data_IF_393682725397
#
_entry.id   IF_393682725397
#
_cell.length_a   1.000
_cell.length_b   1.000
_cell.length_c   1.000
_cell.angle_alpha   90.00
_cell.angle_beta   90.00
_cell.angle_gamma   90.00
#
_symmetry.space_group_name_H-M   'P 1'
#
loop_
_entity.id
_entity.type
_entity.pdbx_description
1 polymer ?
#
# COMPACT_ATOMS: atom_id res chain seq x y z
N UNK A 1 -3.82 -19.21 -10.39
CA UNK A 1 -5.00 -20.52 -9.96
C UNK A 1 -5.90 -20.35 -9.74
N UNK A 2 -7.03 -20.48 -10.17
CA UNK A 2 -8.41 -20.25 -10.28
C UNK A 2 -8.59 -21.63 -9.10
N UNK A 3 -9.28 -21.22 -8.27
CA UNK A 3 -10.31 -22.65 -7.21
C UNK A 3 -11.72 -22.75 -7.94
N UNK A 4 -11.30 -23.81 -8.38
CA UNK A 4 -12.42 -24.58 -9.85
C UNK A 4 -13.60 -25.47 -8.39
N UNK A 5 -13.22 -25.21 -7.33
CA UNK A 5 -14.47 -25.58 -6.45
C UNK A 5 -15.58 -25.13 -6.37
N UNK A 6 -16.69 -25.27 -6.78
CA UNK A 6 -18.21 -24.75 -6.49
C UNK A 6 -19.16 -25.54 -6.30
N UNK A 7 -19.84 -24.98 -5.54
CA UNK A 7 -21.25 -26.12 -5.08
C UNK A 7 -22.04 -26.32 -5.93
N UNK A 8 -22.43 -27.82 -5.64
CA UNK A 8 -22.96 -28.83 -6.66
C UNK A 8 -24.48 -28.97 -6.27
N UNK A 9 -25.42 -28.64 -6.68
CA UNK A 9 -27.01 -28.99 -6.21
C UNK A 9 -27.30 -30.30 -6.11
N UNK A 10 -27.25 -31.58 -7.04
CA UNK A 10 -26.85 -32.42 -7.00
C UNK A 10 -26.62 -33.69 -5.84
N UNK A 11 -24.84 -32.57 -5.42
CA UNK A 11 -24.03 -33.44 -4.54
C UNK A 11 -24.36 -32.89 -2.88
N UNK A 12 -24.82 -31.52 -2.78
CA UNK A 12 -24.94 -30.78 -2.03
C UNK A 12 -24.01 -30.61 -1.27
N UNK A 13 -22.64 -30.45 -2.18
CA UNK A 13 -21.19 -30.03 -1.53
C UNK A 13 -20.70 -29.41 -2.32
N UNK A 14 -19.30 -28.96 -2.05
CA UNK A 14 -18.30 -28.26 -2.79
C UNK A 14 -17.24 -28.95 -3.64
N UNK A 15 -17.84 -29.15 -5.15
CA UNK A 15 -17.35 -30.09 -5.97
C UNK A 15 -15.97 -29.30 -7.17
N UNK A 16 -15.10 -30.68 -7.60
CA UNK A 16 -14.46 -30.05 -9.10
C UNK A 16 -15.58 -29.80 -9.89
N UNK A 17 -14.91 -28.79 -10.82
CA UNK A 17 -16.10 -28.82 -11.98
C UNK A 17 -15.72 -28.22 -13.54
N UNK A 18 -15.96 -28.74 -14.99
CA UNK A 18 -14.99 -28.38 -16.05
C UNK A 18 -16.31 -27.81 -16.60
N UNK A 19 -15.73 -26.52 -17.08
CA UNK A 19 -16.17 -25.50 -17.42
C UNK A 19 -16.54 -26.00 -19.33
N UNK A 20 -17.74 -25.83 -19.09
CA UNK A 20 -18.17 -25.99 -20.38
C UNK A 20 -18.50 -25.09 -21.50
N UNK A 21 -18.92 -23.43 -20.93
CA UNK A 21 -19.15 -22.68 -21.76
C UNK A 21 -18.71 -21.06 -21.19
N UNK A 22 -18.21 -20.86 -21.42
CA UNK A 22 -17.94 -19.47 -20.41
C UNK A 22 -18.95 -18.21 -21.22
N UNK A 23 -19.32 -17.74 -19.79
CA UNK A 23 -20.79 -16.22 -20.09
C UNK A 23 -20.45 -15.66 -18.77
N UNK A 24 -21.89 -14.39 -18.94
CA UNK A 24 -22.30 -14.16 -18.12
C UNK A 24 -22.59 -15.07 -17.02
N UNK A 25 -23.57 -15.62 -17.31
CA UNK A 25 -23.55 -17.62 -16.64
C UNK A 25 -22.90 -18.43 -17.20
N UNK A 26 -21.60 -18.96 -16.68
CA UNK A 26 -20.54 -19.90 -16.98
C UNK A 26 -21.30 -21.40 -16.75
N UNK A 27 -21.27 -22.02 -17.50
CA UNK A 27 -22.16 -23.76 -17.43
C UNK A 27 -21.13 -24.35 -17.44
N UNK A 28 -21.23 -24.95 -16.14
CA UNK A 28 -20.11 -25.80 -15.47
C UNK A 28 -20.78 -27.71 -15.31
N UNK A 29 -19.69 -28.44 -15.39
CA UNK A 29 -20.01 -29.74 -15.17
C UNK A 29 -19.49 -30.08 -14.21
N UNK A 30 -20.56 -30.85 -12.89
CA UNK A 30 -19.87 -31.35 -11.90
C UNK A 30 -19.02 -32.98 -12.49
N UNK A 31 -17.52 -33.32 -11.79
CA UNK A 31 -16.88 -33.91 -12.44
C UNK A 31 -17.28 -35.50 -11.22
N UNK A 32 -18.30 -34.78 -10.18
CA UNK A 32 -18.59 -36.37 -9.70
C UNK A 32 -19.82 -36.80 -9.67
N UNK A 33 -21.17 -35.72 -9.89
CA UNK A 33 -22.21 -36.10 -10.71
C UNK A 33 -22.59 -36.00 -12.22
N UNK A 34 -21.76 -35.63 -12.80
CA UNK A 34 -21.64 -34.86 -13.81
C UNK A 34 -22.82 -34.01 -13.92
N UNK A 35 -24.02 -33.87 -12.79
CA UNK A 35 -24.76 -32.19 -12.94
C UNK A 35 -23.81 -31.12 -14.50
N UNK A 36 -24.90 -30.73 -15.13
CA UNK A 36 -24.67 -29.85 -16.09
C UNK A 36 -25.64 -28.43 -15.41
N UNK A 37 -24.92 -27.18 -14.64
CA UNK A 37 -25.72 -26.36 -14.20
C UNK A 37 -24.94 -25.21 -14.36
N UNK A 38 -25.72 -23.42 -13.86
CA UNK A 38 -25.11 -22.55 -14.33
C UNK A 38 -24.21 -21.71 -13.04
N UNK A 39 -22.99 -21.22 -13.18
CA UNK A 39 -22.30 -20.90 -11.79
C UNK A 39 -21.97 -19.39 -12.51
N UNK A 40 -22.82 -18.08 -11.71
CA UNK A 40 -22.75 -16.88 -11.51
C UNK A 40 -21.22 -16.98 -11.10
N UNK A 41 -20.47 -16.47 -11.95
CA UNK A 41 -19.30 -16.05 -11.56
C UNK A 41 -19.37 -14.65 -10.78
N UNK A 42 -19.65 -14.02 -9.83
CA UNK A 42 -19.14 -12.70 -9.44
C UNK A 42 -18.35 -11.66 -10.03
N UNK A 43 -18.86 -11.03 -10.84
CA UNK A 43 -17.75 -10.43 -11.71
C UNK A 43 -17.56 -9.15 -10.80
N UNK A 44 -16.39 -8.86 -10.05
CA UNK A 44 -16.13 -7.80 -9.09
C UNK A 44 -16.06 -6.72 -10.46
N UNK A 45 -17.29 -5.96 -10.13
CA UNK A 45 -16.98 -4.64 -10.66
C UNK A 45 -15.80 -3.98 -11.16
N UNK A 46 -14.63 -3.73 -11.69
CA UNK A 46 -13.64 -2.78 -11.61
C UNK A 46 -13.81 -1.64 -11.85
N UNK A 47 -13.61 -0.30 -11.30
CA UNK A 47 -13.33 0.57 -11.77
C UNK A 47 -12.08 1.60 -11.92
N UNK A 48 -12.00 2.54 -12.60
CA UNK A 48 -10.38 3.13 -13.18
C UNK A 48 -10.73 4.59 -11.75
N UNK A 49 -9.63 4.43 -11.02
CA UNK A 49 -9.75 5.10 -9.77
C UNK A 49 -8.21 6.31 -9.95
N UNK A 50 -8.56 7.54 -9.57
CA UNK A 50 -7.31 8.00 -9.87
C UNK A 50 -6.88 8.07 -8.73
N UNK A 51 -5.67 8.25 -8.40
CA UNK A 51 -4.52 8.24 -7.61
C UNK A 51 -3.42 9.57 -7.76
N UNK A 52 -3.31 10.47 -6.38
CA UNK A 52 -2.27 11.13 -6.75
C UNK A 52 -1.26 11.04 -5.78
N UNK A 53 -0.26 10.63 -6.18
CA UNK A 53 0.91 9.97 -5.65
C UNK A 53 2.07 11.16 -5.57
N UNK A 54 2.48 11.85 -4.05
CA UNK A 54 2.91 12.56 -3.65
C UNK A 54 4.65 11.97 -3.76
N UNK A 55 5.92 12.50 -4.23
CA UNK A 55 7.22 12.40 -4.12
C UNK A 55 7.58 13.21 -3.88
N UNK A 56 8.86 13.91 -2.94
CA UNK A 56 9.24 14.64 -2.80
C UNK A 56 8.23 16.34 -2.92
N UNK A 57 8.30 16.99 -4.08
CA UNK A 57 8.02 17.90 -4.07
C UNK A 57 7.27 17.87 -5.26
N UNK A 58 7.07 16.75 -5.75
CA UNK A 58 6.58 16.68 -7.03
C UNK A 58 4.97 15.56 -6.78
N UNK A 59 3.92 15.88 -7.27
CA UNK A 59 2.86 15.17 -7.19
C UNK A 59 2.56 14.89 -8.51
N UNK A 60 2.08 13.78 -9.17
CA UNK A 60 1.78 12.73 -10.40
C UNK A 60 0.75 12.48 -10.15
N UNK A 61 -0.01 12.37 -11.45
CA UNK A 61 -1.72 11.68 -11.58
C UNK A 61 -1.52 10.10 -11.61
N UNK A 62 -1.78 8.95 -11.19
CA UNK A 62 -2.18 7.80 -11.51
C UNK A 62 -3.45 7.42 -11.77
N UNK A 63 -3.78 6.40 -12.96
CA UNK A 63 -5.35 5.85 -12.80
C UNK A 63 -5.12 4.30 -12.95
N UNK A 64 -5.34 3.69 -11.40
CA UNK A 64 -5.42 2.31 -11.33
C UNK A 64 -6.78 1.44 -11.50
N UNK A 65 -6.73 0.21 -11.56
CA UNK A 65 -7.60 -0.65 -12.02
C UNK A 65 -8.26 -1.05 -10.63
N UNK A 66 -9.14 -1.19 -9.86
CA UNK A 66 -9.47 -1.85 -8.31
C UNK A 66 -11.36 -1.76 -8.61
N UNK A 67 -11.58 -3.20 -7.54
CA UNK A 67 -12.61 -3.71 -7.66
C UNK A 67 -13.86 -2.34 -6.85
N UNK A 68 -14.83 -2.17 -7.32
CA UNK A 68 -15.59 -0.93 -7.27
C UNK A 68 -16.17 -0.90 -5.65
N UNK A 69 -16.22 -1.90 -4.90
CA UNK A 69 -16.13 -2.03 -3.28
C UNK A 69 -15.51 -2.13 -2.18
N UNK A 70 -14.40 -2.41 -3.28
CA UNK A 70 -12.79 -2.45 -2.33
C UNK A 70 -13.08 -0.98 -1.43
N UNK A 71 -12.80 -1.33 -0.13
CA UNK A 71 -12.63 -0.97 0.92
C UNK A 71 -11.25 -0.01 1.34
N UNK A 72 -11.33 1.42 0.89
CA UNK A 72 -9.92 2.38 1.05
C UNK A 72 -10.24 2.95 2.10
N UNK A 73 -8.89 2.86 3.24
CA UNK A 73 -8.37 3.98 4.53
C UNK A 73 -7.57 4.72 4.06
N UNK A 74 -7.78 5.73 4.92
CA UNK A 74 -5.92 6.96 5.22
C UNK A 74 -5.46 5.67 5.98
N UNK A 75 -4.21 5.55 5.53
CA UNK A 75 -3.00 4.64 6.29
C UNK A 75 -2.64 3.90 5.71
N UNK A 76 -3.76 2.99 4.89
CA UNK A 76 -3.74 1.83 4.14
C UNK A 76 -2.36 1.87 3.04
N UNK A 77 -1.77 0.98 2.79
CA UNK A 77 -0.78 0.65 1.67
C UNK A 77 -1.21 0.40 0.51
N UNK A 78 -1.00 1.00 -0.99
CA UNK A 78 -1.48 0.47 -2.09
C UNK A 78 -0.36 0.77 -3.12
N UNK A 79 -0.15 -0.62 -3.78
CA UNK A 79 0.32 -0.48 -4.77
C UNK A 79 0.00 0.50 -6.31
N UNK A 80 0.58 1.07 -6.85
CA UNK A 80 0.14 1.89 -7.84
C UNK A 80 0.52 1.25 -9.05
N UNK A 81 -0.22 0.56 -9.83
CA UNK A 81 0.33 0.70 -11.44
C UNK A 81 -0.48 0.87 -12.48
N UNK A 82 -0.38 2.02 -13.19
CA UNK A 82 -1.35 2.63 -14.64
C UNK A 82 -0.76 1.59 -15.79
N UNK A 83 0.07 0.92 -15.53
CA UNK A 83 0.81 0.54 -16.62
C UNK A 83 2.21 0.88 -17.90
N UNK A 84 1.70 2.31 -17.38
CA UNK A 84 2.04 3.58 -18.43
C UNK A 84 3.50 4.41 -17.66
N UNK A 85 4.02 3.31 -16.06
CA UNK A 85 5.23 4.34 -15.86
C UNK A 85 5.47 2.85 -14.40
N UNK A 86 6.88 3.20 -13.99
CA UNK A 86 7.17 1.98 -12.54
C UNK A 86 6.29 1.84 -11.69
N UNK A 87 5.80 0.66 -11.38
CA UNK A 87 4.90 0.68 -10.36
C UNK A 87 5.21 1.16 -8.96
N UNK A 88 4.19 1.66 -7.98
CA UNK A 88 4.86 2.84 -6.87
C UNK A 88 4.33 1.71 -5.47
N UNK A 89 4.89 1.60 -4.59
CA UNK A 89 4.91 1.59 -3.23
C UNK A 89 3.99 2.46 -2.75
N UNK A 90 3.12 2.81 -2.21
CA UNK A 90 2.23 4.44 -1.48
C UNK A 90 1.39 3.84 -0.21
N UNK A 91 1.18 5.06 0.51
CA UNK A 91 0.48 5.26 1.75
C UNK A 91 -0.42 6.02 1.85
N UNK A 92 -1.97 6.02 1.51
CA UNK A 92 -3.03 6.44 1.42
C UNK A 92 -2.94 7.76 2.82
N UNK A 93 -2.38 8.97 2.49
CA UNK A 93 -2.74 10.06 3.04
C UNK A 93 -4.31 10.90 3.13
N UNK A 94 -4.86 10.79 2.15
CA UNK A 94 -6.20 11.02 2.28
C UNK A 94 -7.45 10.70 1.48
N UNK A 95 -8.92 10.72 1.54
CA UNK A 95 -9.65 10.01 0.67
C UNK A 95 -10.29 11.52 -0.08
N UNK A 96 -10.56 11.64 -0.92
CA UNK A 96 -11.43 12.32 -1.80
C UNK A 96 -12.75 12.09 -2.15
N UNK A 97 -13.74 12.24 -1.58
CA UNK A 97 -15.03 11.78 -2.33
C UNK A 97 -16.28 12.88 -2.87
N UNK A 98 -16.82 13.37 -2.07
CA UNK A 98 -17.64 14.70 -1.71
C UNK A 98 -17.62 15.22 -0.71
N UNK A 99 -16.65 15.00 0.16
CA UNK A 99 -15.86 15.14 1.49
C UNK A 99 -14.64 14.55 1.56
N UNK A 100 -13.61 15.23 2.88
CA UNK A 100 -12.71 14.06 3.36
C UNK A 100 -13.28 13.39 3.75
N UNK A 101 -12.84 11.92 4.11
CA UNK A 101 -12.92 10.73 4.63
C UNK A 101 -12.06 10.16 4.82
N UNK A 102 -12.43 9.32 5.68
CA UNK A 102 -11.26 8.13 6.76
C UNK A 102 -11.07 7.18 5.81
N UNK A 103 -12.40 6.61 5.21
CA UNK A 103 -12.48 5.50 4.58
C UNK A 103 -13.43 5.36 3.63
N UNK A 104 -13.77 4.91 2.64
CA UNK A 104 -14.66 4.91 1.53
C UNK A 104 -14.89 3.50 0.59
N UNK A 105 -16.01 3.10 0.20
CA UNK A 105 -15.56 2.14 -1.17
C UNK A 105 -14.78 2.88 -2.50
N UNK A 106 -14.03 2.24 -2.81
CA UNK A 106 -13.03 2.70 -4.24
C UNK A 106 -14.68 3.79 -4.95
N UNK A 107 -15.38 2.91 -5.07
CA UNK A 107 -16.82 3.50 -5.94
C UNK A 107 -17.38 4.67 -5.94
N UNK A 108 -17.39 5.06 -4.33
CA UNK A 108 -17.59 6.07 -3.58
C UNK A 108 -16.00 7.75 -3.69
N UNK A 109 -14.77 7.04 -4.04
CA UNK A 109 -13.69 8.04 -3.33
C UNK A 109 -13.92 8.74 -5.24
N UNK A 110 -13.27 9.68 -5.32
CA UNK A 110 -12.91 10.32 -6.47
C UNK A 110 -11.71 10.76 -6.39
N UNK A 111 -11.10 10.73 -5.77
CA UNK A 111 -9.62 10.71 -5.84
C UNK A 111 -8.89 10.22 -4.28
N UNK A 112 -7.89 9.50 -4.69
CA UNK A 112 -7.14 9.20 -3.35
C UNK A 112 -5.68 9.57 -3.42
N UNK A 113 -4.93 10.42 -2.36
CA UNK A 113 -3.91 10.97 -2.29
C UNK A 113 -2.95 10.39 -1.58
N UNK A 114 -1.57 10.03 -2.05
CA UNK A 114 -1.10 9.04 -1.72
C UNK A 114 0.10 9.71 -1.56
N UNK A 115 1.51 9.20 -0.61
CA UNK A 115 2.92 9.05 -0.25
C UNK A 115 3.43 8.31 -1.42
N UNK A 116 4.24 8.21 -1.96
CA UNK A 116 5.36 7.38 -2.21
C UNK A 116 6.02 6.77 -0.70
N UNK A 117 6.27 5.44 -0.96
CA UNK A 117 7.04 4.94 0.46
C UNK A 117 8.03 3.81 -0.12
N UNK A 118 8.15 3.69 -1.04
CA UNK A 118 9.56 2.79 -1.68
C UNK A 118 11.24 3.12 -0.92
N UNK A 119 11.22 4.46 -1.58
CA UNK A 119 12.33 5.43 -1.50
C UNK A 119 11.79 6.91 -0.49
N UNK A 120 11.95 7.11 0.63
CA UNK A 120 11.60 8.03 1.43
C UNK A 120 13.05 9.24 1.89
N UNK A 121 12.78 10.58 2.21
CA UNK A 121 12.81 11.41 2.67
C UNK A 121 13.43 11.43 4.13
N UNK A 122 14.19 10.67 4.56
CA UNK A 122 15.00 10.77 5.93
C UNK A 122 15.55 12.10 6.05
N UNK A 123 15.05 12.54 6.90
CA UNK A 123 15.39 14.41 8.27
C UNK A 123 16.39 13.89 8.91
N UNK A 124 17.59 14.30 9.22
CA UNK A 124 18.64 13.27 10.85
C UNK A 124 19.55 15.34 10.96
N UNK A 125 19.42 15.07 12.28
CA UNK A 125 20.00 16.00 12.92
C UNK A 125 21.10 15.72 13.99
N UNK A 126 22.45 15.67 13.36
CA UNK A 126 23.65 15.41 14.36
C UNK A 126 23.91 15.99 15.09
N UNK A 127 23.96 15.71 16.40
CA UNK A 127 24.92 16.84 17.35
C UNK A 127 26.49 16.39 17.84
N UNK A 128 27.14 17.51 17.71
CA UNK A 128 28.42 17.83 18.11
C UNK A 128 28.82 19.19 18.38
N UNK A 129 29.28 18.84 19.90
CA UNK A 129 30.15 20.36 20.68
C UNK A 129 29.14 21.25 20.29
N UNK A 130 27.70 21.06 20.83
CA UNK A 130 27.13 22.28 21.22
C UNK A 130 26.31 22.64 19.89
N UNK A 131 26.88 22.15 18.67
CA UNK A 131 26.39 22.47 17.11
C UNK A 131 25.21 21.38 16.85
N UNK A 132 24.53 21.79 16.25
CA UNK A 132 23.45 20.96 15.45
C UNK A 132 24.00 20.56 14.29
N UNK A 133 24.06 20.10 13.13
CA UNK A 133 23.81 19.74 11.69
C UNK A 133 22.58 18.65 11.31
N UNK A 134 21.96 19.77 9.85
CA UNK A 134 20.89 18.70 9.88
C UNK A 134 21.06 18.32 8.31
N UNK A 135 20.51 16.87 8.26
CA UNK A 135 20.90 16.01 6.88
C UNK A 135 19.63 15.75 6.30
N UNK A 136 19.21 15.67 5.37
CA UNK A 136 18.11 14.95 4.49
C UNK A 136 18.70 13.98 3.66
N UNK A 137 18.74 12.65 3.95
CA UNK A 137 19.04 11.87 3.11
C UNK A 137 17.88 10.96 2.73
N UNK A 138 18.38 10.29 1.00
CA UNK A 138 17.04 9.22 0.54
C UNK A 138 17.69 7.45 1.31
N UNK A 139 16.34 6.59 1.79
CA UNK A 139 16.92 5.51 2.39
C UNK A 139 15.05 4.70 1.87
N UNK A 140 15.68 3.23 1.64
CA UNK A 140 13.78 2.55 1.37
C UNK A 140 13.41 2.81 2.95
N UNK A 141 11.84 2.92 2.92
CA UNK A 141 10.93 3.42 3.22
C UNK A 141 10.89 1.75 4.31
N UNK A 142 11.19 0.81 4.03
CA UNK A 142 11.13 -0.33 5.25
C UNK A 142 12.33 -0.36 5.82
N UNK A 143 13.19 -0.13 5.04
CA UNK A 143 14.33 -0.02 6.55
C UNK A 143 14.08 0.52 7.59
N UNK A 144 14.39 -0.19 8.57
CA UNK A 144 14.04 0.30 10.22
C UNK A 144 15.47 0.90 10.88
N UNK A 145 15.18 2.20 11.49
CA UNK A 145 16.04 2.98 12.44
C UNK A 145 15.54 2.69 13.90
N UNK A 146 16.52 2.29 14.70
CA UNK A 146 17.17 2.11 16.14
C UNK A 146 17.64 3.05 17.11
N UNK A 147 17.34 3.26 18.31
CA UNK A 147 18.26 3.69 18.86
C UNK A 147 19.15 3.28 19.55
N UNK A 148 20.04 3.61 19.57
CA UNK A 148 21.75 3.18 19.98
C UNK A 148 22.19 2.89 18.39
N UNK A 149 21.70 2.28 17.20
CA UNK A 149 22.21 1.95 16.20
C UNK A 149 23.49 3.28 15.84
N UNK A 150 24.58 2.72 15.21
CA UNK A 150 25.59 3.40 14.49
C UNK A 150 25.39 3.66 13.32
N UNK A 151 25.36 5.22 12.57
CA UNK A 151 25.42 5.45 11.04
C UNK A 151 26.76 6.56 10.83
N UNK A 152 27.02 6.34 9.59
CA UNK A 152 27.76 7.20 9.22
C UNK A 152 27.26 7.70 7.83
N UNK A 153 27.23 8.90 7.37
CA UNK A 153 26.33 10.07 6.91
C UNK A 153 27.79 11.02 6.59
N UNK A 154 27.93 11.24 4.75
CA UNK A 154 28.91 11.90 4.84
C UNK A 154 30.93 11.41 5.35
N UNK A 155 30.68 12.48 6.55
CA UNK A 155 31.93 12.56 7.50
C UNK A 155 31.30 12.03 9.06
N UNK A 156 30.93 12.20 9.04
CA UNK A 156 29.77 12.19 10.79
C UNK A 156 29.50 10.50 10.79
N UNK A 157 29.99 10.06 12.06
CA UNK A 157 29.72 8.83 12.64
C UNK A 157 28.94 9.38 13.91
N UNK A 158 27.67 8.94 14.20
CA UNK A 158 26.75 9.30 15.13
C UNK A 158 26.04 8.12 15.40
N UNK A 159 25.90 8.29 16.63
CA UNK A 159 24.80 7.03 17.63
C UNK A 159 23.36 7.98 17.43
N UNK A 160 22.33 6.97 17.03
CA UNK A 160 21.33 7.21 16.59
C UNK A 160 20.52 7.78 18.32
N UNK A 161 20.00 8.40 18.77
CA UNK A 161 19.13 8.89 19.96
C UNK A 161 18.13 9.38 20.27
N UNK A 162 17.31 9.28 19.59
CA UNK A 162 15.82 9.85 19.69
C UNK A 162 15.44 9.56 18.23
N UNK A 163 14.17 8.99 17.92
CA UNK A 163 13.14 8.67 16.53
C UNK A 163 12.18 9.41 16.90
N UNK A 164 11.73 10.37 16.14
CA UNK A 164 10.55 11.33 16.29
C UNK A 164 9.75 10.67 14.69
N UNK A 165 8.24 10.24 14.94
CA UNK A 165 7.16 9.94 14.01
C UNK A 165 6.66 10.55 13.14
N UNK A 166 5.90 10.27 12.19
CA UNK A 166 5.10 10.99 11.70
C UNK A 166 4.13 11.53 12.11
N UNK A 167 3.69 10.23 12.26
CA UNK A 167 2.33 10.48 13.51
C UNK A 167 2.74 11.27 14.81
N UNK A 168 2.12 10.70 16.02
CA UNK A 168 1.89 10.85 17.57
C UNK A 168 3.34 10.39 18.19
N UNK A 169 4.02 11.31 19.36
CA UNK A 169 5.14 10.64 20.19
C UNK A 169 6.20 10.24 19.32
N UNK A 170 7.30 9.19 20.06
CA UNK A 170 8.34 8.91 19.91
C UNK A 170 8.57 7.09 19.84
N UNK A 171 9.60 6.61 19.01
CA UNK A 171 9.62 5.43 19.43
C UNK A 171 11.31 4.70 19.22
N UNK A 172 11.30 3.73 19.72
CA UNK A 172 12.81 3.13 20.09
C UNK A 172 13.22 2.56 18.74
N UNK A 173 11.93 2.73 17.77
CA UNK A 173 12.68 1.64 16.61
C UNK A 173 11.69 2.03 15.59
N UNK A 174 11.66 2.45 14.47
CA UNK A 174 10.49 2.38 13.56
C UNK A 174 11.03 2.32 12.09
N UNK A 175 10.15 2.16 11.14
CA UNK A 175 10.27 1.99 9.17
C UNK A 175 10.30 3.48 8.66
N UNK A 176 11.87 3.93 8.37
CA UNK A 176 11.89 4.71 8.03
C UNK A 176 11.08 6.01 7.36
N UNK A 177 10.16 4.73 6.50
CA UNK A 177 8.64 6.12 6.12
C UNK A 177 7.84 6.68 6.70
N UNK A 178 7.67 5.86 8.53
CA UNK A 178 7.09 6.43 9.24
C UNK A 178 7.89 7.59 10.18
N UNK A 179 9.23 7.79 9.71
CA UNK A 179 10.15 8.58 10.57
C UNK A 179 9.79 10.04 9.96
N UNK A 180 9.41 11.24 10.98
CA UNK A 180 9.65 12.45 10.41
C UNK A 180 10.90 13.03 10.60
N UNK A 181 11.55 12.62 12.05
CA UNK A 181 12.86 13.16 11.88
C UNK A 181 13.48 12.14 12.80
N UNK A 182 15.29 11.74 12.49
CA UNK A 182 15.86 11.32 13.96
C UNK A 182 17.06 12.47 14.40
N UNK A 183 17.53 11.98 15.17
CA UNK A 183 18.79 12.94 16.10
C UNK A 183 19.60 11.63 16.41
N UNK A 184 20.94 12.24 16.13
CA UNK A 184 21.92 11.43 16.51
C UNK A 184 22.77 12.23 17.21
N UNK A 185 23.92 11.63 17.86
CA UNK A 185 25.51 12.20 18.84
C UNK A 185 25.98 11.70 17.96
N UNK A 186 26.90 12.85 17.26
CA UNK A 186 27.95 12.13 16.82
C UNK A 186 29.14 11.47 17.75
N UNK A 187 30.04 10.75 17.37
CA UNK A 187 31.08 9.38 18.27
C UNK A 187 32.12 9.94 17.88
#
# INVERSE_FOLDING_TARGET
MIDDQFFCPSCGEDTDHVLIKFGQESLVRCEECGLVHSVQKERERLIRLKVIVNKDDRSQPYFINIPAREVLRVGDELLVDDGSRDVVMTEITSLEADRRVESAQAEAVKAVWAREIDEVPLKLSVYRNGQTTSFKITVPGDEVIEIGEVREIEHFVFKVVKIKLRGEGFADFAKAKDILRVWGREI
#
